data_IF_204600678279
#
_entry.id   IF_204600678279
#
_cell.length_a   1.000
_cell.length_b   1.000
_cell.length_c   1.000
_cell.angle_alpha   90.00
_cell.angle_beta   90.00
_cell.angle_gamma   90.00
#
_symmetry.space_group_name_H-M   'P 1'
#
loop_
_entity.id
_entity.type
_entity.pdbx_description
1 polymer ?
#
# COMPACT_ATOMS: atom_id res chain seq x y z
N UNK A 1 13.29 -21.21 -3.37
CA UNK A 1 13.30 -20.04 -2.32
C UNK A 1 13.85 -18.84 -2.85
N UNK A 2 12.26 -17.97 -2.47
CA UNK A 2 12.14 -16.68 -3.33
C UNK A 2 12.76 -15.60 -2.31
N UNK A 3 14.13 -14.83 -2.66
CA UNK A 3 14.95 -13.78 -2.07
C UNK A 3 14.10 -12.54 -2.04
N UNK A 4 13.66 -12.43 -0.74
CA UNK A 4 13.05 -10.86 -0.06
C UNK A 4 13.88 -9.90 -0.86
N UNK A 5 15.40 -9.97 -0.56
CA UNK A 5 16.42 -8.44 -1.21
C UNK A 5 16.77 -9.06 -3.06
N UNK A 6 16.69 -8.18 -3.49
CA UNK A 6 17.30 -8.82 -4.65
C UNK A 6 18.33 -8.39 -4.42
N UNK A 7 19.42 -7.43 -3.54
CA UNK A 7 20.99 -7.74 -3.45
C UNK A 7 21.52 -8.71 -2.71
N UNK A 8 22.88 -9.27 -2.99
CA UNK A 8 23.47 -9.86 -1.67
C UNK A 8 23.67 -8.46 -0.49
N UNK A 9 23.93 -8.75 0.51
CA UNK A 9 24.01 -7.68 1.77
C UNK A 9 25.85 -7.43 1.33
N UNK A 10 26.25 -6.44 0.85
CA UNK A 10 27.36 -5.90 0.30
C UNK A 10 28.38 -6.95 1.60
N UNK A 11 29.45 -7.27 1.14
CA UNK A 11 30.77 -7.27 2.25
C UNK A 11 30.78 -6.18 3.29
N UNK A 12 30.88 -5.48 4.25
CA UNK A 12 31.40 -4.80 5.26
C UNK A 12 32.67 -3.93 4.63
N UNK A 13 32.31 -3.05 3.51
CA UNK A 13 32.54 -2.07 2.81
C UNK A 13 32.15 -1.00 2.77
N UNK A 14 32.89 0.13 3.57
CA UNK A 14 32.91 1.64 3.58
C UNK A 14 32.04 2.18 2.47
N UNK A 15 31.55 1.67 1.48
CA UNK A 15 30.91 2.74 0.17
C UNK A 15 29.22 2.81 0.20
N UNK A 16 28.89 1.73 0.99
CA UNK A 16 26.75 2.07 0.77
C UNK A 16 26.56 3.46 1.35
N UNK A 17 26.36 3.64 0.67
CA UNK A 17 25.53 4.95 0.63
C UNK A 17 23.97 5.03 1.83
N UNK A 18 24.12 6.29 2.83
CA UNK A 18 23.21 6.05 3.85
C UNK A 18 21.95 5.89 2.67
N UNK A 19 20.35 5.37 3.06
CA UNK A 19 19.31 5.36 2.55
C UNK A 19 19.46 4.49 1.67
N UNK A 20 20.19 3.31 1.09
CA UNK A 20 20.39 2.56 0.28
C UNK A 20 20.01 1.37 0.64
N UNK A 21 20.28 0.76 2.23
CA UNK A 21 20.58 -0.57 2.47
C UNK A 21 20.19 -0.69 3.63
N UNK A 22 19.46 -1.41 4.10
CA UNK A 22 18.27 -1.52 5.14
C UNK A 22 18.90 -1.90 6.21
N UNK A 23 20.46 -3.12 6.23
CA UNK A 23 21.33 -3.67 7.06
C UNK A 23 22.86 -2.23 7.60
N UNK A 24 22.63 -1.61 6.67
CA UNK A 24 23.30 -0.49 7.19
C UNK A 24 22.69 0.69 8.21
N UNK A 25 21.46 0.73 7.25
CA UNK A 25 20.50 2.14 8.08
C UNK A 25 19.52 1.58 9.31
N UNK A 26 19.70 0.50 9.23
CA UNK A 26 19.10 -0.04 10.44
C UNK A 26 19.52 -1.62 10.84
N UNK A 27 20.89 -1.20 11.58
CA UNK A 27 21.64 -2.61 11.72
C UNK A 27 21.24 -3.55 13.05
N UNK A 28 20.01 -2.74 13.94
CA UNK A 28 20.27 -2.88 15.07
C UNK A 28 18.68 -3.96 14.71
N UNK A 29 17.75 -3.90 13.66
CA UNK A 29 16.80 -4.66 13.04
C UNK A 29 17.05 -6.55 12.73
N UNK A 30 16.77 -7.24 12.93
CA UNK A 30 16.96 -8.43 12.42
C UNK A 30 16.43 -8.78 10.78
N UNK A 31 17.39 -8.91 10.19
CA UNK A 31 17.62 -8.96 8.73
C UNK A 31 17.33 -10.84 8.16
N UNK A 32 16.76 -10.84 7.42
CA UNK A 32 16.15 -12.00 6.92
C UNK A 32 17.13 -11.85 5.08
N UNK A 33 17.37 -13.33 4.59
CA UNK A 33 17.86 -13.90 3.36
C UNK A 33 16.43 -13.99 2.32
N UNK A 34 15.58 -15.04 3.06
CA UNK A 34 14.72 -15.19 2.16
C UNK A 34 13.03 -15.31 2.90
N UNK A 35 11.78 -15.11 1.73
CA UNK A 35 10.61 -14.97 2.37
C UNK A 35 10.25 -16.30 3.43
N UNK A 36 10.37 -17.20 3.27
CA UNK A 36 10.30 -18.50 4.02
C UNK A 36 11.13 -17.93 5.52
N UNK A 37 12.30 -17.96 5.43
CA UNK A 37 12.81 -17.26 7.05
C UNK A 37 12.11 -16.52 7.82
N UNK A 38 11.71 -15.17 6.72
CA UNK A 38 10.98 -14.44 7.20
C UNK A 38 9.78 -14.48 8.00
N UNK A 39 9.00 -15.39 7.10
CA UNK A 39 7.35 -15.28 7.48
C UNK A 39 7.18 -16.54 8.51
N UNK A 40 8.70 -17.62 8.58
CA UNK A 40 8.39 -18.67 9.59
C UNK A 40 8.70 -17.96 11.43
N UNK A 41 9.13 -16.57 11.44
CA UNK A 41 9.67 -16.51 12.56
C UNK A 41 8.56 -16.00 13.67
N UNK A 42 8.17 -16.13 14.47
CA UNK A 42 6.94 -16.00 15.28
C UNK A 42 7.17 -14.84 16.06
N UNK A 43 8.01 -14.40 16.27
CA UNK A 43 7.81 -12.88 16.83
C UNK A 43 7.52 -11.36 15.64
N UNK A 44 7.69 -12.30 14.41
CA UNK A 44 6.78 -10.95 13.66
C UNK A 44 5.50 -11.21 13.49
N UNK A 45 4.67 -10.51 13.81
CA UNK A 45 3.51 -10.82 13.94
C UNK A 45 2.09 -9.93 12.82
N UNK A 46 2.95 -8.73 11.81
CA UNK A 46 2.48 -7.82 11.06
C UNK A 46 3.70 -7.56 9.70
N UNK A 47 2.93 -7.69 8.59
CA UNK A 47 4.16 -7.90 7.43
C UNK A 47 3.33 -6.30 6.68
N UNK A 48 4.62 -5.56 6.56
CA UNK A 48 4.18 -4.51 5.17
C UNK A 48 5.05 -5.08 3.99
N UNK A 49 3.89 -5.25 2.77
CA UNK A 49 4.18 -5.56 1.38
C UNK A 49 4.71 -4.06 0.62
N UNK A 50 5.99 -3.74 0.68
CA UNK A 50 6.39 -2.78 0.26
C UNK A 50 7.74 -3.06 -1.17
N UNK A 51 7.07 -4.23 -1.71
CA UNK A 51 7.81 -4.60 -2.72
C UNK A 51 7.45 -3.99 -4.37
N UNK A 52 8.20 -4.93 -5.30
CA UNK A 52 7.80 -4.58 -6.98
C UNK A 52 6.07 -5.11 -7.21
N UNK A 53 5.39 -4.50 -7.79
CA UNK A 53 3.93 -4.26 -7.73
C UNK A 53 3.63 -5.72 -8.27
N UNK A 54 4.61 -6.37 -9.07
CA UNK A 54 4.47 -8.27 -9.94
C UNK A 54 4.76 -8.63 -8.28
N UNK A 55 4.70 -8.59 -7.40
CA UNK A 55 5.27 -9.48 -6.30
C UNK A 55 4.69 -8.89 -4.93
N UNK A 56 3.69 -8.44 -4.88
CA UNK A 56 2.75 -7.53 -3.77
C UNK A 56 1.48 -9.09 -3.22
N UNK A 57 1.15 -9.38 -4.37
CA UNK A 57 -0.04 -10.55 -4.29
C UNK A 57 0.44 -11.69 -3.77
N UNK A 58 1.64 -12.22 -4.52
CA UNK A 58 2.72 -13.71 -3.35
C UNK A 58 3.10 -13.28 -2.54
N UNK A 59 3.48 -11.97 -2.00
CA UNK A 59 4.26 -12.06 -0.18
C UNK A 59 2.59 -11.48 -0.14
N UNK A 60 2.03 -11.08 0.35
CA UNK A 60 0.89 -10.86 0.62
C UNK A 60 -0.39 -12.42 1.12
N UNK A 61 -0.25 -13.47 -0.01
CA UNK A 61 -0.29 -14.56 0.21
C UNK A 61 0.51 -15.33 1.07
N UNK A 62 1.76 -15.34 0.94
CA UNK A 62 2.41 -15.73 1.95
C UNK A 62 2.94 -15.24 3.16
N UNK A 63 2.48 -14.29 3.03
CA UNK A 63 2.82 -13.80 5.19
C UNK A 63 1.31 -14.13 5.60
N UNK A 64 0.42 -13.84 4.70
CA UNK A 64 -1.49 -14.41 5.35
C UNK A 64 -1.66 -15.84 5.69
N UNK A 65 -1.00 -16.81 4.70
CA UNK A 65 -1.05 -18.39 5.46
C UNK A 65 -0.33 -18.52 6.22
N UNK A 66 1.23 -17.96 6.39
CA UNK A 66 1.96 -17.80 7.60
C UNK A 66 0.97 -17.22 8.95
N UNK A 67 0.17 -16.55 8.67
CA UNK A 67 -0.97 -16.07 10.08
C UNK A 67 -0.71 -14.86 10.80
N UNK A 68 0.47 -13.86 9.40
CA UNK A 68 0.63 -12.83 9.93
C UNK A 68 -0.46 -11.68 9.54
N UNK A 69 -0.81 -10.81 10.03
CA UNK A 69 -1.40 -9.20 9.59
C UNK A 69 -0.76 -8.88 8.53
N UNK A 70 -1.22 -8.24 7.31
CA UNK A 70 -0.70 -7.70 5.99
C UNK A 70 -1.49 -6.40 6.16
N UNK A 71 -0.17 -5.36 5.99
CA UNK A 71 -0.90 -4.13 4.71
C UNK A 71 0.10 -4.33 3.14
N UNK A 72 -0.81 -3.91 2.14
CA UNK A 72 -0.06 -4.13 1.47
C UNK A 72 0.53 -2.46 0.11
N UNK A 73 1.35 -2.33 0.17
CA UNK A 73 1.03 -0.71 -0.72
C UNK A 73 -0.02 -0.43 -1.89
N UNK A 74 0.13 0.50 -2.29
CA UNK A 74 -0.36 0.63 -4.01
C UNK A 74 0.46 0.44 -5.12
N UNK A 75 -0.25 -0.28 -6.08
CA UNK A 75 -1.51 -1.00 -6.38
C UNK A 75 -1.61 -1.94 -5.25
N UNK A 76 -2.94 -2.32 -5.37
CA UNK A 76 -3.06 -3.76 -4.35
C UNK A 76 -2.71 -5.05 -4.91
N UNK A 77 -3.11 -5.32 -6.30
CA UNK A 77 -2.48 -6.36 -6.96
C UNK A 77 -2.75 -5.64 -8.45
N UNK A 78 -2.31 -6.28 -9.64
CA UNK A 78 -2.17 -6.22 -11.18
C UNK A 78 -3.24 -6.63 -11.70
N UNK A 79 -3.77 -7.49 -11.01
CA UNK A 79 -5.32 -8.10 -11.46
C UNK A 79 -6.26 -8.60 -10.53
N UNK A 80 -7.37 -7.84 -11.06
CA UNK A 80 -8.21 -8.59 -9.87
C UNK A 80 -8.48 -10.16 -9.60
N UNK A 81 -7.88 -11.19 -10.37
CA UNK A 81 -8.30 -12.31 -10.17
C UNK A 81 -6.83 -12.25 -9.01
N UNK A 82 -5.73 -11.56 -9.08
CA UNK A 82 -4.86 -12.03 -7.63
C UNK A 82 -5.37 -11.24 -6.88
N UNK A 83 -6.16 -9.99 -6.31
CA UNK A 83 -6.65 -9.31 -5.43
C UNK A 83 -7.32 -10.37 -4.74
N UNK A 84 -8.31 -11.16 -5.71
CA UNK A 84 -9.54 -12.56 -4.70
C UNK A 84 -8.59 -13.25 -4.63
N UNK A 85 -7.50 -13.87 -4.96
CA UNK A 85 -6.35 -15.18 -4.09
C UNK A 85 -6.36 -14.18 -2.72
N UNK A 86 -5.28 -13.56 -3.09
CA UNK A 86 -4.91 -12.46 -1.38
C UNK A 86 -6.15 -12.19 -0.46
N UNK A 87 -7.70 -12.10 -0.65
CA UNK A 87 -8.44 -11.79 0.26
C UNK A 87 -8.94 -13.24 0.40
N UNK A 88 -8.95 -14.00 -0.55
CA UNK A 88 -9.55 -15.45 0.16
C UNK A 88 -8.38 -16.43 0.81
N UNK A 89 -6.79 -15.65 1.05
CA UNK A 89 -6.34 -16.14 1.88
C UNK A 89 -6.36 -15.38 3.35
N UNK A 90 -6.75 -14.23 3.61
CA UNK A 90 -7.07 -13.77 4.67
C UNK A 90 -8.15 -14.06 5.20
N UNK A 91 -8.56 -14.38 4.42
CA UNK A 91 -9.77 -14.97 5.07
C UNK A 91 -9.78 -16.89 5.51
N UNK A 92 -9.42 -17.08 4.75
CA UNK A 92 -8.76 -18.54 5.50
C UNK A 92 -7.86 -18.62 6.47
N UNK A 93 -7.32 -17.54 6.46
CA UNK A 93 -6.03 -17.23 8.03
C UNK A 93 -6.71 -16.50 9.10
N UNK A 94 -7.92 -15.72 8.84
CA UNK A 94 -8.63 -14.90 9.30
C UNK A 94 -6.99 -13.75 9.96
N UNK A 95 -6.54 -13.62 9.51
CA UNK A 95 -5.59 -12.42 9.78
C UNK A 95 -6.24 -10.93 8.46
N UNK A 96 -5.99 -10.02 9.74
CA UNK A 96 -6.48 -8.55 9.06
C UNK A 96 -5.84 -8.22 7.38
N UNK A 97 -6.09 -7.89 6.50
CA UNK A 97 -5.68 -7.27 5.39
C UNK A 97 -5.86 -5.71 5.10
N UNK A 98 -5.03 -5.74 5.21
CA UNK A 98 -5.20 -3.87 4.23
C UNK A 98 -4.51 -3.06 3.35
N UNK A 99 -4.81 -2.29 2.69
CA UNK A 99 -4.40 -1.43 1.44
C UNK A 99 -3.68 -0.58 1.86
N UNK A 100 -2.50 -0.01 1.75
CA UNK A 100 -1.69 1.23 2.32
C UNK A 100 -2.62 2.61 0.96
N UNK A 101 -3.91 2.70 1.34
CA UNK A 101 -4.09 4.04 0.77
C UNK A 101 -3.86 5.23 1.56
N UNK A 102 -2.61 5.74 1.55
CA UNK A 102 -2.12 6.95 2.31
C UNK A 102 -3.03 8.00 1.68
N UNK A 103 -3.08 8.54 0.63
CA UNK A 103 -3.91 9.94 0.60
C UNK A 103 -5.57 9.87 0.95
N UNK A 104 -5.96 9.06 2.02
CA UNK A 104 -7.46 9.12 3.06
C UNK A 104 -7.00 9.57 4.36
N UNK A 105 -5.27 9.90 4.25
CA UNK A 105 -4.67 10.15 5.44
C UNK A 105 -4.47 12.01 5.75
N UNK A 106 -4.75 12.35 4.03
CA UNK A 106 -4.12 13.64 4.00
C UNK A 106 -5.25 15.25 4.74
N UNK A 107 -4.36 15.89 5.19
CA UNK A 107 -5.45 16.65 5.82
C UNK A 107 -6.27 17.27 5.25
N UNK A 108 -6.28 17.61 4.05
CA UNK A 108 -7.47 18.38 3.37
C UNK A 108 -8.58 17.11 3.35
N UNK A 109 -8.28 15.97 2.60
CA UNK A 109 -9.37 14.69 2.53
C UNK A 109 -9.85 14.82 4.08
N UNK A 110 -9.24 14.59 4.92
CA UNK A 110 -9.97 14.37 6.31
C UNK A 110 -10.71 15.56 6.66
N UNK A 111 -10.36 16.24 6.17
CA UNK A 111 -11.43 17.79 6.51
C UNK A 111 -12.82 17.44 5.58
N UNK A 112 -12.32 17.27 4.13
CA UNK A 112 -13.87 16.68 3.37
C UNK A 112 -14.53 15.48 4.32
N UNK A 113 -14.32 14.39 4.78
CA UNK A 113 -14.48 13.33 5.11
C UNK A 113 -15.61 13.74 6.36
N UNK A 114 -14.77 14.84 6.97
CA UNK A 114 -15.44 15.25 8.32
C UNK A 114 -16.82 15.94 7.86
N UNK A 115 -16.40 16.97 6.99
CA UNK A 115 -17.53 17.55 6.44
C UNK A 115 -18.87 16.89 5.55
N UNK A 116 -18.36 15.82 4.49
CA UNK A 116 -19.57 15.01 3.71
C UNK A 116 -20.10 14.44 5.41
N UNK A 117 -19.66 13.62 6.58
CA UNK A 117 -20.00 12.95 7.70
C UNK A 117 -21.36 14.22 8.41
N UNK A 118 -21.09 15.20 8.44
CA UNK A 118 -21.81 15.99 9.03
C UNK A 118 -23.06 16.46 8.11
N UNK A 119 -22.88 16.06 7.27
CA UNK A 119 -23.66 16.58 6.08
C UNK A 119 -23.89 17.96 5.54
N UNK A 120 -22.74 18.46 5.40
CA UNK A 120 -22.14 20.19 5.44
C UNK A 120 -22.90 20.50 3.96
N UNK A 121 -22.32 19.27 3.09
CA UNK A 121 -23.39 19.42 1.68
C UNK A 121 -24.49 19.12 1.40
N UNK A 122 -25.27 18.17 1.76
CA UNK A 122 -26.63 18.03 1.92
C UNK A 122 -26.12 16.51 1.25
N UNK A 123 -27.33 16.46 0.34
CA UNK A 123 -26.97 15.50 -0.65
C UNK A 123 -25.78 15.32 -1.60
N UNK A 124 -24.39 14.76 -1.37
CA UNK A 124 -23.78 14.83 -2.68
C UNK A 124 -24.18 13.70 -3.38
N UNK A 125 -24.21 14.21 -5.06
CA UNK A 125 -24.58 13.97 -6.22
C UNK A 125 -23.39 13.83 -7.13
N UNK A 126 -22.47 14.47 -7.18
CA UNK A 126 -21.26 14.76 -7.75
C UNK A 126 -19.96 14.86 -7.17
N UNK A 127 -18.75 14.22 -7.78
CA UNK A 127 -17.29 14.42 -6.76
C UNK A 127 -16.60 14.32 -8.21
N UNK A 128 -15.97 15.56 -8.45
CA UNK A 128 -14.37 15.50 -9.21
C UNK A 128 -13.12 15.62 -8.77
N UNK A 129 -12.46 15.14 -8.88
CA UNK A 129 -10.91 14.76 -8.13
C UNK A 129 -9.97 14.58 -9.11
N UNK A 130 -9.08 16.11 -9.04
CA UNK A 130 -7.93 16.01 -9.99
C UNK A 130 -6.64 16.13 -9.55
N UNK A 131 -5.93 15.41 -10.67
CA UNK A 131 -3.95 15.48 -10.42
C UNK A 131 -3.68 16.73 -11.25
N UNK A 132 -3.34 17.88 -11.50
CA UNK A 132 -3.10 18.79 -12.27
C UNK A 132 -1.54 18.97 -12.24
N UNK A 133 -1.00 18.47 -13.01
CA UNK A 133 0.72 19.14 -13.19
C UNK A 133 1.11 19.37 -14.50
N UNK A 134 1.54 20.45 -14.18
CA UNK A 134 2.73 20.85 -15.23
C UNK A 134 3.34 19.95 -15.90
N UNK A 135 4.41 19.54 -15.49
CA UNK A 135 4.95 18.15 -15.85
C UNK A 135 5.77 17.75 -14.69
N UNK A 136 5.50 17.00 -13.90
CA UNK A 136 6.39 16.30 -12.83
C UNK A 136 7.14 15.33 -13.10
N UNK A 137 8.55 15.52 -13.06
CA UNK A 137 9.58 14.91 -13.33
C UNK A 137 9.70 13.32 -13.00
N UNK A 138 8.55 12.95 -11.48
CA UNK A 138 8.64 11.88 -10.76
C UNK A 138 7.54 11.13 -11.69
N UNK A 139 6.11 11.81 -12.38
CA UNK A 139 5.73 11.04 -13.16
C UNK A 139 6.29 10.37 -14.30
N UNK A 140 6.95 10.83 -15.19
CA UNK A 140 7.69 10.43 -15.73
C UNK A 140 7.78 9.06 -16.65
N UNK A 141 7.86 8.29 -15.47
CA UNK A 141 8.35 7.07 -15.70
C UNK A 141 6.71 5.80 -16.00
N UNK A 142 5.84 6.72 -15.58
CA UNK A 142 4.41 6.41 -15.74
C UNK A 142 3.49 6.13 -16.73
N UNK A 143 4.13 7.30 -17.53
CA UNK A 143 3.49 7.79 -19.13
C UNK A 143 4.77 7.26 -20.48
N UNK A 144 5.92 6.42 -19.56
CA UNK A 144 6.88 5.81 -20.50
C UNK A 144 6.01 4.71 -21.66
N UNK A 145 6.33 4.60 -22.57
CA UNK A 145 6.02 4.16 -23.80
C UNK A 145 6.06 2.27 -23.62
N UNK A 146 7.04 2.24 -22.83
CA UNK A 146 6.95 0.64 -22.03
C UNK A 146 6.16 0.53 -20.78
N UNK A 147 4.68 0.02 -21.57
CA UNK A 147 3.87 0.10 -20.22
C UNK A 147 4.42 -1.73 -19.78
N UNK A 148 4.21 -1.34 -18.18
CA UNK A 148 4.15 -2.87 -18.07
C UNK A 148 3.31 -2.90 -16.68
N UNK A 149 2.32 -3.96 -16.76
CA UNK A 149 0.58 -4.10 -16.07
C UNK A 149 1.50 -3.23 -14.38
N UNK A 150 0.55 -2.28 -13.78
CA UNK A 150 0.80 -1.89 -12.80
C UNK A 150 1.10 -0.96 -12.88
N UNK A 151 2.60 -0.31 -13.90
CA UNK A 151 3.21 0.98 -13.75
C UNK A 151 1.98 2.15 -14.74
N UNK A 152 0.98 1.93 -14.79
CA UNK A 152 -0.11 2.99 -15.63
C UNK A 152 -0.45 4.02 -14.87
N UNK A 153 -0.76 5.14 -15.29
CA UNK A 153 -1.66 6.34 -14.03
C UNK A 153 -2.87 5.89 -13.44
N UNK A 154 -3.39 4.77 -14.16
CA UNK A 154 -4.40 4.40 -13.31
C UNK A 154 -4.23 3.37 -11.96
N UNK A 155 -3.20 3.05 -12.26
CA UNK A 155 -2.71 2.31 -11.20
C UNK A 155 -1.98 3.24 -10.09
N UNK A 156 -1.33 3.80 -10.24
CA UNK A 156 -0.67 5.25 -9.60
C UNK A 156 -1.00 6.30 -9.09
N UNK A 157 -2.00 7.06 -9.82
CA UNK A 157 -2.39 8.26 -9.54
C UNK A 157 -4.61 7.57 -9.41
N UNK A 158 -4.54 7.16 -10.12
CA UNK A 158 -6.11 6.86 -10.71
C UNK A 158 -6.91 5.39 -9.34
N UNK A 159 -6.31 4.97 -8.55
CA UNK A 159 -6.37 4.13 -7.80
C UNK A 159 -6.71 5.14 -6.14
N UNK A 160 -5.96 5.75 -6.60
CA UNK A 160 -6.42 7.30 -4.74
C UNK A 160 -7.53 7.79 -5.76
N UNK A 161 -8.09 8.27 -6.72
CA UNK A 161 -9.07 8.84 -6.67
C UNK A 161 -9.58 8.36 -6.77
N UNK A 162 -10.18 7.24 -7.09
CA UNK A 162 -11.22 6.03 -6.91
C UNK A 162 -11.70 5.91 -5.88
N UNK A 163 -10.84 5.13 -4.74
CA UNK A 163 -10.62 5.43 -3.26
C UNK A 163 -10.99 5.97 -2.25
N UNK A 164 -11.27 7.46 -2.57
CA UNK A 164 -11.20 8.84 -2.02
C UNK A 164 -12.87 8.77 -2.51
N UNK A 165 -13.35 8.90 -3.88
CA UNK A 165 -14.59 8.98 -4.33
C UNK A 165 -15.39 7.95 -3.60
N UNK A 166 -15.28 6.61 -3.79
CA UNK A 166 -15.95 5.94 -2.96
C UNK A 166 -15.85 5.74 -1.58
N UNK A 167 -14.56 6.33 -1.11
CA UNK A 167 -14.75 6.44 0.44
C UNK A 167 -15.66 7.85 0.88
N UNK A 168 -16.13 8.55 0.08
CA UNK A 168 -16.56 10.02 -0.15
C UNK A 168 -18.23 9.35 0.31
N UNK A 169 -18.59 8.67 -1.02
CA UNK A 169 -20.38 7.85 -1.16
C UNK A 169 -20.53 7.01 0.15
N UNK A 170 -19.67 6.24 0.51
CA UNK A 170 -19.57 5.52 1.83
C UNK A 170 -19.71 6.08 2.65
N UNK A 171 -19.22 7.28 3.18
CA UNK A 171 -19.41 7.81 4.48
C UNK A 171 -21.01 8.63 4.17
N UNK A 172 -21.43 8.76 2.88
CA UNK A 172 -22.87 9.45 3.74
C UNK A 172 -23.68 8.23 3.49
N UNK A 173 -23.49 6.87 2.48
CA UNK A 173 -24.41 6.40 2.61
C UNK A 173 -24.41 5.21 3.49
N UNK A 174 -23.32 5.09 4.38
CA UNK A 174 -23.28 4.02 5.47
C UNK A 174 -22.98 4.64 6.85
N UNK A 175 -23.00 6.00 7.12
CA UNK A 175 -22.63 6.82 8.19
C UNK A 175 -20.73 6.40 8.61
N UNK A 176 -20.12 6.43 7.78
CA UNK A 176 -19.10 5.66 8.37
C UNK A 176 -18.56 6.77 9.13
N UNK A 177 -17.53 6.65 9.96
CA UNK A 177 -17.28 8.15 11.20
C UNK A 177 -15.74 8.37 10.45
N UNK A 178 -15.62 9.61 10.41
CA UNK A 178 -14.56 10.50 9.97
C UNK A 178 -12.95 9.54 11.02
N UNK A 179 -12.28 9.18 10.55
CA UNK A 179 -10.78 8.59 11.35
C UNK A 179 -10.89 9.46 12.39
N UNK A 180 -10.89 9.23 13.60
CA UNK A 180 -10.39 10.25 14.83
C UNK A 180 -8.59 10.90 14.56
N UNK A 181 -8.79 11.92 15.02
CA UNK A 181 -7.75 12.86 15.09
C UNK A 181 -6.61 11.80 15.98
N UNK A 182 -4.89 11.52 15.13
CA UNK A 182 -4.04 11.42 15.90
C UNK A 182 -4.38 11.85 17.43
N UNK A 183 -4.53 11.31 18.75
CA UNK A 183 -3.91 11.90 20.37
C UNK A 183 -2.30 12.31 20.09
N UNK A 184 -2.45 13.91 20.18
CA UNK A 184 -0.73 13.68 19.98
C UNK A 184 -0.02 13.23 21.27
#
# INVERSE_FOLDING_TARGET
>A
MTPINRAASPSPSSDVQPGKQCAVDYPDAKHYRTAEDFFADPAIEFVIVCTGHDTHAEFAEEALLARKHVAVEKPFTISTEEADCVIAASQKSGKILTVFQSLRYDSDFLTLRDLVFRSVFGNLTEVEIHYDFDFPTWIASWTSPKCSPGQEMLFGLGSHTIDQALTLFAIQHHGIPPIPPRSG
#
